data_IF_821394366966
#
_entry.id   IF_821394366966
#
_cell.length_a   1.000
_cell.length_b   1.000
_cell.length_c   1.000
_cell.angle_alpha   90.00
_cell.angle_beta   90.00
_cell.angle_gamma   90.00
#
_symmetry.space_group_name_H-M   'P 1'
#
loop_
_entity.id
_entity.type
_entity.pdbx_description
1 polymer ?
#
# COMPACT_ATOMS: atom_id res chain seq x y z
N UNK A 1 3.17 24.68 12.37
CA UNK A 1 2.55 24.58 10.99
C UNK A 1 2.69 25.68 10.21
N UNK A 2 2.72 25.71 8.60
CA UNK A 2 2.37 26.66 7.84
C UNK A 2 0.96 26.70 8.24
N UNK A 3 0.19 27.81 7.09
CA UNK A 3 -0.64 27.79 6.55
C UNK A 3 -1.52 26.87 5.68
N UNK A 4 -0.25 26.34 4.83
CA UNK A 4 -0.90 25.25 3.88
C UNK A 4 -1.03 23.93 4.26
N UNK A 5 -0.44 24.09 5.27
CA UNK A 5 -0.48 22.41 6.06
C UNK A 5 -1.56 22.02 7.05
N UNK A 6 -1.78 23.38 7.64
CA UNK A 6 -3.14 23.36 8.53
C UNK A 6 -4.79 23.18 7.96
N UNK A 7 -4.44 23.82 6.20
CA UNK A 7 -5.39 23.84 5.75
C UNK A 7 -5.72 22.64 5.24
N UNK A 8 -4.63 21.94 4.64
CA UNK A 8 -4.37 20.38 4.09
C UNK A 8 -4.93 19.51 5.37
N UNK A 9 -5.16 19.54 6.67
CA UNK A 9 -4.86 18.85 7.39
C UNK A 9 -6.92 18.87 7.88
N UNK A 10 -7.10 20.40 8.30
CA UNK A 10 -8.31 20.49 8.03
C UNK A 10 -9.26 20.00 6.82
N UNK A 11 -8.32 20.25 5.73
CA UNK A 11 -9.37 20.15 4.65
C UNK A 11 -9.97 17.91 4.39
N UNK A 12 -8.81 17.66 5.17
CA UNK A 12 -8.79 15.96 4.88
C UNK A 12 -9.64 15.16 6.11
N UNK A 13 -10.42 16.31 7.62
CA UNK A 13 -10.93 15.78 8.35
C UNK A 13 -12.24 14.93 7.79
N UNK A 14 -13.03 16.05 7.28
CA UNK A 14 -14.48 15.49 6.82
C UNK A 14 -14.51 14.44 5.42
N UNK A 15 -13.31 14.06 5.00
CA UNK A 15 -13.62 12.96 4.17
C UNK A 15 -13.52 11.73 4.24
N UNK A 16 -13.96 10.82 3.29
CA UNK A 16 -14.35 8.80 3.65
C UNK A 16 -12.41 8.66 3.69
N UNK A 17 -12.44 7.42 4.49
CA UNK A 17 -11.10 7.12 4.24
C UNK A 17 -10.08 7.08 3.29
N UNK A 18 -10.91 6.53 2.12
CA UNK A 18 -10.06 6.54 0.97
C UNK A 18 -10.03 8.08 0.16
N UNK A 19 -10.39 9.00 -0.05
CA UNK A 19 -10.40 10.33 0.00
C UNK A 19 -9.44 11.19 0.72
N UNK A 20 -9.48 10.66 1.96
CA UNK A 20 -8.26 11.23 3.02
C UNK A 20 -6.95 11.16 2.70
N UNK A 21 -6.57 9.35 2.56
CA UNK A 21 -5.80 8.89 1.72
C UNK A 21 -5.32 9.71 0.84
N UNK A 22 -5.73 9.85 -0.73
CA UNK A 22 -5.70 10.08 -1.80
C UNK A 22 -5.27 11.97 -1.76
N UNK A 23 -5.86 12.46 -0.44
CA UNK A 23 -5.54 13.99 -0.23
C UNK A 23 -4.35 14.35 0.25
N UNK A 24 -3.84 13.37 1.52
CA UNK A 24 -2.92 13.22 1.77
C UNK A 24 -1.76 12.93 1.00
N UNK A 25 -1.82 11.72 0.62
CA UNK A 25 -0.48 11.30 -0.82
C UNK A 25 -0.31 12.53 -1.63
N UNK A 26 -1.15 13.07 -2.05
CA UNK A 26 -0.85 14.20 -3.38
C UNK A 26 -0.62 15.32 -2.69
N UNK A 27 -0.88 15.61 -1.27
CA UNK A 27 0.03 16.82 -0.65
C UNK A 27 1.00 16.43 -0.26
N UNK A 28 2.06 15.57 0.33
CA UNK A 28 2.74 14.74 0.58
C UNK A 28 3.63 14.60 -0.54
N UNK A 29 3.01 14.43 -1.90
CA UNK A 29 4.27 14.06 -3.24
C UNK A 29 4.48 15.89 -3.33
N UNK A 30 3.07 16.92 -3.28
CA UNK A 30 3.44 18.62 -3.38
C UNK A 30 5.03 18.70 -2.67
N UNK A 31 4.85 18.72 -1.53
CA UNK A 31 5.38 19.00 -0.14
C UNK A 31 7.17 18.26 -1.05
N UNK A 32 7.27 17.00 -1.56
CA UNK A 32 8.61 16.75 -1.68
C UNK A 32 8.53 17.25 -3.29
N UNK A 33 8.20 17.55 -4.52
CA UNK A 33 8.35 18.17 -5.54
C UNK A 33 8.80 19.75 -5.09
N UNK A 34 7.83 20.71 -3.87
CA UNK A 34 8.46 21.89 -3.66
C UNK A 34 10.11 22.13 -3.19
N UNK A 35 10.48 20.88 -2.11
CA UNK A 35 11.03 21.22 -1.15
C UNK A 35 12.47 19.96 -1.66
N UNK A 36 12.02 19.52 -2.36
CA UNK A 36 13.27 18.09 -3.03
C UNK A 36 12.87 16.96 -1.88
N UNK A 37 14.04 16.21 -2.31
CA UNK A 37 13.71 14.78 -1.88
C UNK A 37 14.61 15.33 0.25
N UNK A 38 13.62 14.47 0.67
CA UNK A 38 13.93 14.18 2.34
C UNK A 38 14.78 13.59 2.45
N UNK A 39 15.50 14.09 3.49
CA UNK A 39 16.85 13.24 4.12
C UNK A 39 17.04 12.98 5.82
N UNK A 40 17.63 12.58 5.99
CA UNK A 40 18.24 12.16 7.53
C UNK A 40 19.51 12.81 7.86
N UNK A 41 19.82 13.56 8.53
CA UNK A 41 21.37 13.91 9.34
C UNK A 41 21.57 12.76 10.26
N UNK A 42 22.47 11.94 10.27
CA UNK A 42 22.82 11.28 11.49
C UNK A 42 23.84 11.35 12.81
N UNK A 43 22.94 11.08 13.89
CA UNK A 43 23.39 10.98 14.87
C UNK A 43 23.19 12.33 15.76
N UNK A 44 21.85 13.08 15.95
CA UNK A 44 20.88 11.96 16.23
C UNK A 44 20.50 11.77 14.34
N UNK A 45 19.19 11.13 14.32
CA UNK A 45 18.63 10.84 13.15
C UNK A 45 17.40 12.27 13.01
N UNK A 46 17.83 13.28 12.30
CA UNK A 46 17.19 14.45 12.26
C UNK A 46 16.60 14.38 10.79
N UNK A 47 15.45 14.43 10.83
CA UNK A 47 14.37 15.02 9.37
C UNK A 47 15.02 15.74 9.02
N UNK A 48 14.81 16.06 8.03
CA UNK A 48 15.37 17.16 7.07
C UNK A 48 15.05 17.27 5.72
N UNK A 49 14.50 18.66 5.30
CA UNK A 49 14.41 18.78 3.80
C UNK A 49 15.58 19.24 3.12
N UNK A 50 15.59 18.99 1.86
CA UNK A 50 16.89 19.42 0.97
C UNK A 50 17.24 20.54 1.36
N UNK A 51 18.66 20.79 1.31
CA UNK A 51 19.19 22.04 1.14
C UNK A 51 19.05 22.86 0.28
N UNK A 52 18.88 22.42 -0.76
CA UNK A 52 18.57 23.40 -2.18
C UNK A 52 17.35 22.71 -2.66
N UNK A 53 16.22 23.67 -3.07
CA UNK A 53 15.18 23.37 -3.90
C UNK A 53 15.60 22.85 -5.21
N UNK A 54 14.72 21.87 -5.84
CA UNK A 54 14.66 21.55 -7.01
C UNK A 54 15.18 22.38 -7.86
N UNK A 55 15.84 22.21 -9.27
CA UNK A 55 16.16 23.28 -10.32
C UNK A 55 14.72 23.52 -11.09
N UNK A 56 13.78 22.60 -11.06
CA UNK A 56 12.74 22.62 -11.82
C UNK A 56 11.44 22.31 -11.06
N UNK A 57 10.46 22.86 -11.02
CA UNK A 57 8.96 22.47 -10.40
C UNK A 57 8.55 21.56 -10.94
N UNK A 58 8.26 20.14 -10.40
CA UNK A 58 7.74 19.15 -11.25
C UNK A 58 7.26 17.91 -10.39
N UNK A 59 6.70 17.57 -10.63
CA UNK A 59 6.09 16.30 -9.40
C UNK A 59 7.37 15.78 -9.29
N UNK A 60 7.44 14.99 -7.99
CA UNK A 60 8.89 14.25 -7.85
C UNK A 60 8.98 12.99 -8.69
N UNK A 61 9.70 12.15 -8.79
CA UNK A 61 10.38 10.79 -9.36
C UNK A 61 9.81 9.67 -8.07
N UNK A 62 9.26 8.43 -8.21
CA UNK A 62 9.12 7.53 -7.51
C UNK A 62 10.21 7.43 -6.61
N UNK A 63 11.17 7.57 -6.88
CA UNK A 63 12.41 6.88 -5.94
C UNK A 63 12.92 8.38 -5.26
N UNK A 64 12.33 9.53 -5.20
CA UNK A 64 12.36 10.96 -4.02
C UNK A 64 10.93 10.60 -3.50
N UNK A 65 10.12 10.08 -3.55
CA UNK A 65 8.97 9.53 -2.90
C UNK A 65 9.35 8.77 -1.63
N UNK A 66 9.94 8.05 -2.42
CA UNK A 66 10.24 6.55 -1.36
C UNK A 66 11.47 6.55 -0.38
N UNK A 67 12.59 7.23 -0.95
CA UNK A 67 13.43 7.91 -0.20
C UNK A 67 12.93 8.94 1.12
N UNK A 68 12.10 10.01 0.29
CA UNK A 68 11.13 11.49 1.75
C UNK A 68 11.17 9.81 2.64
N UNK A 69 9.72 8.88 2.05
CA UNK A 69 9.38 8.05 3.37
C UNK A 69 9.80 7.43 4.03
N UNK A 70 10.98 6.99 3.76
CA UNK A 70 12.19 6.36 4.12
C UNK A 70 12.58 6.91 5.87
N UNK A 71 13.18 8.01 5.12
CA UNK A 71 13.75 9.18 6.01
C UNK A 71 12.69 9.38 7.13
N UNK A 72 11.64 9.71 6.91
CA UNK A 72 10.37 9.98 7.76
C UNK A 72 10.02 8.90 9.24
N UNK A 73 9.78 7.69 7.78
CA UNK A 73 9.66 6.38 8.76
C UNK A 73 10.94 6.13 9.71
N UNK A 74 12.24 6.74 9.43
CA UNK A 74 13.23 6.07 9.99
C UNK A 74 13.64 7.01 11.48
N UNK A 75 13.37 8.54 10.59
CA UNK A 75 12.53 9.39 11.68
C UNK A 75 11.91 9.59 12.74
N UNK A 76 10.82 9.53 12.41
CA UNK A 76 9.46 9.60 13.38
C UNK A 76 9.39 9.52 14.95
N UNK A 77 10.55 7.86 15.36
CA UNK A 77 10.21 7.64 16.82
C UNK A 77 11.69 8.38 17.34
N UNK A 78 12.56 9.49 16.66
CA UNK A 78 13.52 10.27 17.02
C UNK A 78 13.28 11.73 17.93
N UNK A 79 14.10 12.22 18.89
CA UNK A 79 13.50 13.69 18.98
C UNK A 79 13.89 14.46 17.79
N UNK A 80 12.92 15.00 17.18
CA UNK A 80 13.11 16.29 16.40
C UNK A 80 13.48 17.65 16.65
N UNK A 81 13.99 18.67 16.25
CA UNK A 81 14.09 20.27 16.56
C UNK A 81 12.93 20.82 16.01
N UNK A 82 12.32 21.71 16.72
CA UNK A 82 11.19 22.61 16.65
C UNK A 82 11.29 23.33 15.13
N UNK A 83 10.82 22.82 14.07
CA UNK A 83 11.04 23.85 12.94
C UNK A 83 9.71 22.78 11.69
N UNK A 84 10.06 23.87 10.73
CA UNK A 84 8.92 23.45 9.29
C UNK A 84 8.87 22.01 9.24
N UNK A 85 10.66 21.27 9.19
CA UNK A 85 10.66 19.90 9.13
C UNK A 85 9.92 19.02 10.24
N UNK A 86 10.08 19.13 11.06
CA UNK A 86 9.13 18.81 12.33
C UNK A 86 7.94 18.67 12.08
N UNK A 87 7.00 19.45 11.08
CA UNK A 87 5.47 19.76 10.77
C UNK A 87 5.49 18.76 9.57
N UNK A 88 6.53 18.81 8.74
CA UNK A 88 6.28 17.56 7.50
C UNK A 88 6.20 16.77 8.14
N UNK A 89 7.34 16.15 8.99
CA UNK A 89 7.61 14.78 9.49
C UNK A 89 6.32 14.52 10.60
N UNK A 90 5.67 15.14 11.04
CA UNK A 90 3.90 14.85 11.58
C UNK A 90 2.73 14.78 10.11
N UNK A 91 2.82 15.17 8.82
CA UNK A 91 2.32 14.90 7.96
C UNK A 91 2.39 13.90 7.08
N UNK A 92 3.53 13.22 7.32
CA UNK A 92 3.98 12.17 6.63
C UNK A 92 3.63 11.11 7.49
N UNK A 93 3.61 11.54 9.30
CA UNK A 93 3.00 9.97 9.62
C UNK A 93 1.57 10.32 9.61
N UNK A 94 0.68 11.04 9.17
CA UNK A 94 -0.37 11.30 9.08
C UNK A 94 -1.28 10.74 7.97
N UNK A 95 0.12 10.87 6.96
CA UNK A 95 -0.22 10.31 5.74
C UNK A 95 -0.09 8.16 6.22
N UNK A 96 0.98 8.18 7.01
CA UNK A 96 1.43 6.94 7.07
C UNK A 96 -0.16 5.69 8.05
N UNK A 97 -0.82 6.54 8.75
CA UNK A 97 -1.89 6.15 9.58
C UNK A 97 -3.39 6.28 8.29
N UNK A 98 -3.71 7.21 7.60
CA UNK A 98 -4.48 7.33 6.63
C UNK A 98 -4.64 6.14 5.60
N UNK A 99 -3.19 5.87 5.40
CA UNK A 99 -3.01 4.60 4.63
C UNK A 99 -2.95 3.44 5.41
N UNK A 100 -2.74 3.39 6.68
CA UNK A 100 -3.31 2.29 7.48
C UNK A 100 -4.85 1.75 7.20
N UNK A 101 -5.72 2.99 7.72
CA UNK A 101 -7.24 2.98 7.84
C UNK A 101 -7.68 2.61 6.34
N UNK A 102 -6.78 3.18 5.31
CA UNK A 102 -7.43 2.91 3.92
C UNK A 102 -7.16 1.27 3.76
N UNK A 103 -6.01 0.59 4.00
CA UNK A 103 -5.64 -0.55 3.79
C UNK A 103 -6.61 -1.59 4.20
N UNK A 104 -6.82 -0.84 5.97
CA UNK A 104 -7.72 -2.05 6.72
C UNK A 104 -9.90 -2.30 6.27
N UNK A 105 -9.43 -0.80 5.94
CA UNK A 105 -10.95 -0.54 5.39
C UNK A 105 -11.32 -1.51 3.93
N UNK A 106 -10.05 -1.40 3.20
CA UNK A 106 -10.25 -2.60 1.74
C UNK A 106 -10.12 -3.45 1.85
N UNK A 107 -10.12 -4.40 3.01
CA UNK A 107 -9.72 -5.53 3.63
C UNK A 107 -11.09 -6.01 4.14
N UNK A 108 -11.61 -5.12 5.01
CA UNK A 108 -13.05 -5.04 5.44
C UNK A 108 -14.11 -4.78 4.40
N UNK A 109 -14.44 -3.92 3.67
CA UNK A 109 -14.99 -4.02 2.84
C UNK A 109 -15.41 -5.01 2.02
N UNK A 110 -14.80 -5.89 1.90
CA UNK A 110 -14.49 -7.40 1.20
C UNK A 110 -14.53 -7.79 -0.11
N UNK A 111 -14.78 -6.67 -0.44
CA UNK A 111 -14.98 -6.30 -2.09
C UNK A 111 -13.29 -6.48 -3.19
N UNK A 112 -12.56 -6.63 -2.38
CA UNK A 112 -11.19 -6.43 -3.09
C UNK A 112 -11.00 -8.15 -3.73
N UNK A 113 -11.08 -8.51 -5.05
CA UNK A 113 -10.39 -9.89 -6.01
C UNK A 113 -9.66 -10.26 -4.91
N UNK A 114 -9.69 -11.55 -5.29
CA UNK A 114 -8.18 -12.38 -4.43
C UNK A 114 -7.60 -12.33 -4.79
N UNK A 115 -6.86 -12.10 -6.03
CA UNK A 115 -5.52 -12.05 -6.92
C UNK A 115 -5.17 -10.57 -5.99
N UNK A 116 -6.30 -9.29 -6.33
CA UNK A 116 -5.40 -8.22 -5.79
C UNK A 116 -5.34 -7.99 -4.45
N UNK A 117 -5.88 -8.76 -3.85
CA UNK A 117 -5.38 -8.85 -2.28
C UNK A 117 -4.23 -9.32 -2.05
N UNK A 118 -4.67 -10.66 -2.67
CA UNK A 118 -3.10 -10.95 -2.25
C UNK A 118 -1.52 -10.89 -2.78
N UNK A 119 -2.04 -10.15 -4.20
CA UNK A 119 -0.46 -9.47 -4.48
C UNK A 119 -0.27 -7.85 -3.70
N UNK A 120 -1.43 -7.95 -3.10
CA UNK A 120 -0.89 -6.59 -2.58
C UNK A 120 -0.12 -7.10 -1.53
N UNK A 121 -0.43 -8.15 -0.69
CA UNK A 121 0.08 -8.62 0.40
C UNK A 121 2.11 -9.04 0.16
N UNK A 122 1.86 -9.59 -1.15
CA UNK A 122 3.41 -9.64 -1.24
C UNK A 122 4.18 -8.41 -1.60
N UNK A 123 3.33 -7.38 -1.92
CA UNK A 123 4.25 -5.69 -1.92
C UNK A 123 4.36 -5.49 -0.41
N UNK A 124 3.70 -6.10 0.44
CA UNK A 124 3.52 -5.69 2.01
C UNK A 124 5.03 -6.24 2.20
N UNK A 125 5.08 -7.73 2.12
CA UNK A 125 6.13 -8.15 2.35
C UNK A 125 6.77 -8.11 1.53
N UNK A 126 7.15 -7.45 0.62
CA UNK A 126 8.58 -7.18 -0.19
C UNK A 126 9.31 -5.75 0.54
N UNK A 127 8.36 -4.85 1.48
CA UNK A 127 8.56 -4.10 2.21
C UNK A 127 8.78 -4.07 3.84
N UNK A 128 8.83 -5.51 4.46
CA UNK A 128 8.99 -6.14 5.16
C UNK A 128 10.21 -5.36 5.91
N UNK A 129 10.10 -4.91 7.18
CA UNK A 129 11.54 -4.91 7.89
C UNK A 129 11.68 -5.54 9.15
N UNK A 130 12.57 -6.71 8.91
CA UNK A 130 12.34 -7.58 10.38
C UNK A 130 12.88 -6.50 11.90
N UNK A 131 11.54 -7.14 12.34
CA UNK A 131 11.31 -6.86 13.88
C UNK A 131 12.84 -6.86 14.85
N UNK A 132 13.84 -6.38 15.61
CA UNK A 132 14.71 -6.82 16.35
C UNK A 132 14.02 -8.18 17.55
N UNK A 133 12.92 -7.75 17.87
CA UNK A 133 11.91 -8.76 18.80
C UNK A 133 11.37 -9.99 18.02
N UNK A 134 11.36 -10.30 17.08
CA UNK A 134 10.72 -11.37 16.54
C UNK A 134 11.86 -12.55 16.47
N UNK A 135 11.23 -13.71 16.97
CA UNK A 135 12.19 -14.97 16.95
C UNK A 135 12.35 -15.49 15.69
N UNK A 136 13.74 -16.08 15.69
CA UNK A 136 14.23 -16.97 14.03
C UNK A 136 12.78 -17.63 13.84
N UNK A 137 12.15 -18.41 14.45
CA UNK A 137 11.08 -19.31 13.98
C UNK A 137 10.01 -18.21 13.35
N UNK A 138 9.60 -17.38 14.05
CA UNK A 138 8.46 -16.83 13.53
C UNK A 138 8.89 -15.86 11.74
N UNK A 139 10.02 -15.32 11.82
CA UNK A 139 11.09 -14.96 10.63
C UNK A 139 11.08 -15.80 9.59
N UNK A 140 11.96 -17.14 9.98
CA UNK A 140 11.18 -18.50 8.74
C UNK A 140 9.71 -18.67 8.58
N UNK A 141 8.54 -18.68 9.38
CA UNK A 141 7.44 -18.83 9.16
C UNK A 141 6.97 -17.71 8.35
N UNK A 142 7.65 -16.50 8.74
CA UNK A 142 6.88 -15.06 7.69
C UNK A 142 7.45 -15.63 5.96
N UNK A 143 8.70 -16.06 6.24
CA UNK A 143 9.39 -16.01 4.49
C UNK A 143 8.87 -17.29 3.80
N UNK A 144 8.42 -18.16 4.98
CA UNK A 144 8.05 -19.24 3.91
C UNK A 144 6.38 -19.08 3.98
N UNK A 145 5.31 -18.11 4.31
CA UNK A 145 4.28 -18.26 4.02
C UNK A 145 4.15 -17.12 3.16
N UNK A 146 5.23 -16.07 2.91
CA UNK A 146 5.70 -15.25 1.60
C UNK A 146 5.41 -15.84 0.63
N UNK A 147 6.49 -17.48 0.20
CA UNK A 147 7.19 -18.35 -1.08
C UNK A 147 6.02 -18.93 -1.56
N UNK A 148 5.29 -19.78 -0.16
CA UNK A 148 4.05 -20.52 -0.47
C UNK A 148 2.90 -19.34 -1.62
N UNK A 149 2.72 -18.37 -0.64
CA UNK A 149 1.80 -17.40 -1.54
C UNK A 149 2.24 -16.85 -3.04
N UNK A 150 3.53 -16.53 -2.76
CA UNK A 150 3.81 -16.36 -4.43
C UNK A 150 3.63 -17.36 -5.34
N UNK A 151 4.14 -18.60 -4.70
CA UNK A 151 3.75 -19.72 -5.68
C UNK A 151 2.38 -20.18 -6.07
N UNK A 152 1.21 -20.02 -5.48
CA UNK A 152 0.63 -20.39 -5.12
C UNK A 152 -0.30 -19.04 -6.34
N UNK A 153 -0.12 -17.95 -6.34
CA UNK A 153 -0.54 -16.80 -7.33
C UNK A 153 -0.70 -17.12 -8.34
N UNK A 154 1.60 -17.54 -8.53
CA UNK A 154 2.05 -17.86 -10.31
C UNK A 154 1.27 -19.13 -10.45
N UNK A 155 0.70 -19.83 -9.80
CA UNK A 155 0.10 -21.29 -10.44
C UNK A 155 -1.78 -20.50 -10.80
N UNK A 156 -2.48 -19.38 -10.12
CA UNK A 156 -3.78 -19.15 -10.79
C UNK A 156 -3.27 -18.71 -12.25
N UNK A 157 -4.20 -18.86 -13.15
CA UNK A 157 -4.73 -18.12 -14.60
C UNK A 157 -5.09 -16.74 -14.34
N UNK A 158 -3.52 -15.73 -14.54
CA UNK A 158 -3.73 -14.69 -14.02
C UNK A 158 -4.74 -13.57 -14.74
N UNK A 159 -5.54 -12.55 -14.26
CA UNK A 159 -6.60 -11.88 -14.82
C UNK A 159 -5.40 -10.68 -15.90
N UNK A 160 -4.04 -10.90 -16.30
CA UNK A 160 -3.49 -9.78 -16.99
C UNK A 160 -2.66 -10.90 -18.26
N UNK A 161 -2.72 -12.30 -17.98
CA UNK A 161 -1.65 -13.32 -18.91
C UNK A 161 -2.79 -14.42 -19.86
N UNK A 162 -3.42 -14.03 -21.47
CA UNK A 162 -4.16 -15.26 -21.84
C UNK A 162 -2.98 -15.67 -22.14
N UNK A 163 -2.04 -15.86 -21.92
CA UNK A 163 -0.93 -16.98 -22.35
C UNK A 163 -0.44 -17.99 -21.45
N UNK A 164 -1.28 -18.58 -20.23
CA UNK A 164 -1.03 -19.06 -19.68
C UNK A 164 -2.06 -20.66 -20.37
N UNK A 165 -1.35 -19.93 -21.35
CA UNK A 165 -2.58 -21.53 -23.12
C UNK A 165 -1.65 -22.77 -22.24
N UNK A 166 -2.18 -23.94 -21.68
CA UNK A 166 -2.05 -24.78 -22.04
C UNK A 166 -0.93 -25.76 -21.27
N UNK A 167 -1.40 -26.16 -19.81
CA UNK A 167 -0.95 -27.66 -19.30
C UNK A 167 -1.79 -28.20 -20.61
N UNK A 168 -1.61 -28.72 -22.09
CA UNK A 168 -1.63 -29.56 -22.58
C UNK A 168 -1.19 -30.91 -22.53
N UNK A 169 -1.71 -31.75 -21.17
CA UNK A 169 -1.62 -32.93 -20.30
C UNK A 169 -2.57 -33.22 -19.42
N UNK A 170 -2.86 -32.14 -19.09
CA UNK A 170 -3.09 -32.04 -17.68
C UNK A 170 -5.17 -32.16 -17.35
N UNK A 171 -5.37 -33.43 -16.83
CA UNK A 171 -7.00 -34.27 -17.39
C UNK A 171 -7.82 -32.54 -16.28
N UNK A 172 -9.14 -32.28 -16.67
CA UNK A 172 -9.95 -31.43 -16.36
C UNK A 172 -10.36 -31.33 -14.66
N UNK A 173 -10.60 -32.61 -14.54
CA UNK A 173 -10.49 -32.36 -12.96
C UNK A 173 -9.56 -32.03 -12.47
N UNK A 174 -8.13 -32.85 -13.04
CA UNK A 174 -6.88 -32.45 -11.67
C UNK A 174 -6.68 -30.72 -12.12
N UNK A 175 -7.16 -30.10 -13.22
CA UNK A 175 -6.77 -28.87 -12.77
C UNK A 175 -7.64 -27.91 -12.27
N UNK A 176 -8.37 -28.37 -12.08
CA UNK A 176 -9.93 -27.71 -11.13
C UNK A 176 -9.25 -28.09 -9.08
N UNK A 177 -8.65 -29.61 -9.30
CA UNK A 177 -8.07 -29.73 -8.30
C UNK A 177 -6.73 -29.28 -8.12
N UNK A 178 -6.02 -28.64 -9.06
CA UNK A 178 -4.67 -27.39 -8.56
C UNK A 178 -5.20 -26.08 -8.26
N UNK A 179 -6.70 -25.81 -9.25
CA UNK A 179 -6.60 -24.37 -9.04
C UNK A 179 -7.39 -23.74 -7.62
N UNK A 180 -8.54 -24.80 -7.09
CA UNK A 180 -8.69 -24.85 -6.08
C UNK A 180 -8.13 -25.15 -4.67
N UNK A 181 -6.93 -26.00 -4.76
CA UNK A 181 -5.54 -26.04 -3.89
C UNK A 181 -5.40 -24.74 -3.88
N UNK A 182 -4.77 -24.05 -4.77
CA UNK A 182 -4.30 -23.09 -4.97
C UNK A 182 -4.96 -21.57 -4.47
N UNK A 183 -5.90 -21.21 -4.74
CA UNK A 183 -6.89 -20.23 -4.40
C UNK A 183 -6.97 -20.68 -2.50
N UNK A 184 -7.24 -21.92 -2.20
CA UNK A 184 -6.89 -22.12 -0.89
C UNK A 184 -6.15 -21.61 -0.22
N UNK A 185 -4.36 -21.83 -1.08
CA UNK A 185 -3.50 -21.63 -0.34
C UNK A 185 -2.95 -20.07 -0.63
N UNK A 186 -4.10 -19.30 -1.55
CA UNK A 186 -3.62 -17.81 -1.70
C UNK A 186 -4.34 -17.05 -0.28
N UNK A 187 -5.93 -17.65 -0.31
CA UNK A 187 -6.26 -17.61 1.17
C UNK A 187 -5.68 -17.32 2.57
N UNK A 188 -4.80 -18.91 2.89
CA UNK A 188 -4.35 -19.16 3.84
C UNK A 188 -3.39 -18.65 4.16
N UNK A 189 -2.56 -18.42 3.31
CA UNK A 189 -1.23 -17.56 3.18
C UNK A 189 -1.39 -16.24 3.50
N UNK A 190 -2.30 -15.51 2.91
CA UNK A 190 -2.65 -14.13 2.91
C UNK A 190 -3.27 -13.58 4.35
N UNK A 191 -3.84 -14.34 4.50
CA UNK A 191 -4.51 -13.87 5.54
C UNK A 191 -3.48 -14.24 7.19
N UNK A 192 -2.39 -15.12 6.67
CA UNK A 192 -1.45 -15.80 8.19
C UNK A 192 -0.20 -14.26 7.83
N UNK A 193 -0.13 -13.94 6.78
CA UNK A 193 0.75 -12.44 6.39
C UNK A 193 0.38 -11.83 7.09
N UNK A 194 -1.41 -11.45 6.54
CA UNK A 194 -1.56 -10.28 7.42
C UNK A 194 -1.95 -10.40 8.89
N UNK A 195 -2.46 -11.20 9.55
CA UNK A 195 -1.83 -11.29 10.73
C UNK A 195 -1.13 -10.86 11.26
N UNK A 196 0.15 -11.11 11.11
CA UNK A 196 1.39 -10.50 11.43
C UNK A 196 1.64 -9.20 11.22
N UNK A 197 1.18 -9.01 10.04
CA UNK A 197 1.52 -7.24 9.78
C UNK A 197 0.43 -6.56 10.85
N UNK A 198 -0.49 -6.91 11.23
CA UNK A 198 -1.75 -6.81 12.17
C UNK A 198 -1.35 -6.78 13.75
N UNK A 199 -0.48 -8.12 13.62
CA UNK A 199 0.06 -8.09 15.19
C UNK A 199 1.28 -6.68 15.61
N UNK A 200 1.63 -6.73 14.74
CA UNK A 200 2.72 -5.64 14.63
C UNK A 200 2.70 -4.52 14.86
N UNK A 201 1.30 -4.06 14.70
CA UNK A 201 0.23 -2.64 14.19
C UNK A 201 1.12 -1.98 13.03
N UNK A 202 1.34 -2.79 12.17
CA UNK A 202 2.43 -2.51 10.74
C UNK A 202 3.47 -1.85 10.56
N UNK A 203 4.24 -1.99 12.36
CA UNK A 203 5.58 -1.22 11.96
C UNK A 203 6.45 -1.74 11.21
N UNK A 204 6.13 -2.95 11.25
CA UNK A 204 7.08 -4.12 10.40
C UNK A 204 7.11 -3.28 8.45
N UNK A 205 6.17 -2.68 8.43
CA UNK A 205 6.16 -2.41 6.44
C UNK A 205 6.74 -1.35 6.31
N UNK A 206 8.18 -0.95 5.16
CA UNK A 206 8.27 0.03 4.79
C UNK A 206 7.53 1.07 4.57
N UNK A 207 7.27 2.07 4.62
CA UNK A 207 6.14 3.45 4.14
C UNK A 207 5.35 3.51 2.84
N UNK A 208 6.97 3.52 1.90
CA UNK A 208 6.14 3.06 0.83
C UNK A 208 5.86 2.10 -0.08
N UNK A 209 5.91 1.00 0.82
CA UNK A 209 5.38 -0.31 0.12
C UNK A 209 3.94 -0.31 0.35
N UNK A 210 3.65 0.35 1.53
CA UNK A 210 2.46 -0.14 2.43
C UNK A 210 1.55 1.51 1.71
N UNK A 211 1.94 2.98 1.10
CA UNK A 211 1.40 3.41 0.08
C UNK A 211 1.12 3.13 -0.89
N UNK A 212 1.85 2.57 -1.70
CA UNK A 212 1.45 1.88 -3.09
C UNK A 212 0.93 0.98 -2.93
N UNK A 213 0.73 -0.10 -2.28
CA UNK A 213 -0.52 -1.32 -1.66
C UNK A 213 -1.75 -0.34 -1.50
N UNK A 214 -1.99 0.55 -0.73
CA UNK A 214 -3.23 1.35 -0.09
C UNK A 214 -3.93 1.88 -1.47
N UNK A 215 -2.93 2.34 -2.61
CA UNK A 215 -3.19 3.51 -3.70
C UNK A 215 -3.84 1.98 -4.52
N UNK A 216 -3.25 1.27 -4.37
CA UNK A 216 -4.01 0.21 -5.87
C UNK A 216 -4.87 -0.54 -5.27
N UNK A 217 -5.30 -0.85 -3.86
CA UNK A 217 -6.30 -1.13 -3.61
C UNK A 217 -7.37 -0.63 -3.36
N UNK A 218 -7.42 1.18 -3.04
CA UNK A 218 -8.19 1.89 -3.73
C UNK A 218 -8.58 2.48 -4.79
N UNK A 219 -7.93 2.27 -5.68
CA UNK A 219 -7.71 2.91 -7.25
C UNK A 219 -9.26 0.84 -8.25
N UNK A 220 -8.58 -0.09 -7.26
CA UNK A 220 -8.95 -1.23 -7.61
C UNK A 220 -10.68 -0.72 -7.28
N UNK A 221 -11.06 -0.28 -6.35
CA UNK A 221 -12.48 -0.28 -5.60
C UNK A 221 -13.19 0.66 -6.41
N UNK A 222 -12.52 2.20 -6.49
CA UNK A 222 -12.94 2.56 -7.34
C UNK A 222 -13.42 2.40 -8.41
N UNK A 223 -12.67 1.85 -9.51
CA UNK A 223 -12.91 1.21 -10.68
C UNK A 223 -13.90 0.60 -10.86
N UNK A 224 -14.45 -0.75 -9.86
CA UNK A 224 -15.45 -1.68 -10.21
C UNK A 224 -16.31 -0.79 -9.33
N UNK A 225 -16.80 -0.01 -8.69
CA UNK A 225 -17.81 1.12 -8.29
C UNK A 225 -17.95 1.62 -9.79
N UNK A 226 -17.55 1.99 -10.36
CA UNK A 226 -17.73 2.55 -11.72
C UNK A 226 -18.36 2.12 -12.69
N UNK A 227 -17.44 0.60 -12.75
CA UNK A 227 -18.09 -1.00 -13.88
C UNK A 227 -19.29 -0.81 -13.45
N UNK A 228 -19.83 -1.21 -11.97
CA UNK A 228 -21.33 -1.29 -11.38
C UNK A 228 -22.43 -0.10 -11.82
N UNK A 229 -21.99 0.73 -11.52
CA UNK A 229 -23.13 1.55 -11.98
C UNK A 229 -23.16 1.92 -13.52
N UNK A 230 -22.07 1.88 -14.48
CA UNK A 230 -22.57 1.55 -15.85
C UNK A 230 -23.14 0.12 -16.45
N UNK A 231 -23.58 -1.01 -15.90
CA UNK A 231 -24.25 -2.17 -15.77
C UNK A 231 -25.57 -1.70 -15.01
N UNK A 232 -25.59 -1.40 -13.97
CA UNK A 232 -26.82 -0.83 -13.57
C UNK A 232 -27.66 0.32 -14.60
N UNK A 233 -26.86 1.33 -15.25
CA UNK A 233 -27.75 2.24 -16.10
C UNK A 233 -28.24 1.45 -17.22
N UNK A 234 -27.18 0.31 -17.71
CA UNK A 234 -27.69 -0.24 -18.77
C UNK A 234 -28.81 -1.22 -18.65
N UNK A 235 -28.98 -1.81 -17.85
CA UNK A 235 -30.00 -2.85 -17.64
C UNK A 235 -31.40 -2.10 -16.82
N UNK A 236 -31.18 -1.28 -16.81
CA UNK A 236 -32.25 0.00 -16.57
C UNK A 236 -32.81 0.41 -17.84
N UNK A 237 -31.83 0.61 -19.04
CA UNK A 237 -31.96 0.96 -20.26
C UNK A 237 -32.75 -0.42 -21.25
N UNK A 238 -32.18 -1.53 -21.04
CA UNK A 238 -32.68 -2.42 -21.25
C UNK A 238 -34.54 -2.80 -20.85
N UNK A 239 -34.38 -3.09 -19.43
CA UNK A 239 -35.68 -2.80 -19.04
C UNK A 239 -36.78 -1.88 -19.18
N UNK A 240 -36.73 -0.64 -20.23
CA UNK A 240 -37.48 0.09 -20.64
C UNK A 240 -38.01 -0.03 -22.46
N UNK A 241 -37.10 -0.81 -23.00
CA UNK A 241 -37.32 -0.93 -24.49
C UNK A 241 -38.06 -2.22 -24.71
#
# INVERSE_FOLDING_TARGET
MSSSQLDAVVDAIPLDTFSRFIGLFDHVKSLIGLHGEYTTLRDPIIFARAQRAPPTRGPPMEEEVAHSLSAAQDAINTTQPVGPAQEDLQLFKLLWDAAIDAMEKALDDGHLHLEVRAWGIIGLAAGYMDPQTTSVADKEDFAAYRDRLRAALVSLPSLTSPHNAQASGVSPDQRVYLLTKAKREVHTCSNLLLQQFRKDKWTSVRWYHGLAVAKRWVGNLASEQTVAADEDVQEVLEGIA
#
